data_IF_587457769906
#
_entry.id   IF_587457769906
#
_cell.length_a   1.000
_cell.length_b   1.000
_cell.length_c   1.000
_cell.angle_alpha   90.00
_cell.angle_beta   90.00
_cell.angle_gamma   90.00
#
_symmetry.space_group_name_H-M   'P 1'
#
loop_
_entity.id
_entity.type
_entity.pdbx_description
1 polymer ?
#
# COMPACT_ATOMS: atom_id res chain seq x y z
N UNK A 1 3.70 3.98 -13.90
CA UNK A 1 3.93 4.98 -12.14
C UNK A 1 3.05 4.35 -10.89
N UNK A 2 1.96 3.89 -11.45
CA UNK A 2 1.47 3.22 -10.36
C UNK A 2 2.16 2.01 -9.12
N UNK A 3 2.87 1.40 -10.08
CA UNK A 3 4.33 -0.20 -9.24
C UNK A 3 5.17 0.93 -8.93
N UNK A 4 5.63 1.78 -9.16
CA UNK A 4 6.57 2.53 -8.28
C UNK A 4 5.94 3.26 -6.92
N UNK A 5 4.70 3.76 -6.98
CA UNK A 5 4.11 3.78 -5.90
C UNK A 5 3.68 3.20 -4.54
N UNK A 6 3.03 1.84 -5.02
CA UNK A 6 3.12 0.91 -4.16
C UNK A 6 4.15 0.16 -3.64
N UNK A 7 5.89 0.37 -4.61
CA UNK A 7 6.53 -0.65 -3.96
C UNK A 7 6.84 0.51 -2.97
N UNK A 8 6.80 1.83 -3.24
CA UNK A 8 7.58 2.89 -2.35
C UNK A 8 6.44 3.18 -0.61
N UNK A 9 5.37 2.35 -0.99
CA UNK A 9 4.36 2.25 0.50
C UNK A 9 4.73 1.21 1.14
N UNK A 10 4.82 -0.18 -0.10
CA UNK A 10 5.58 -1.41 0.60
C UNK A 10 6.33 -1.86 1.30
N UNK A 11 7.49 -1.08 1.12
CA UNK A 11 9.22 -0.68 0.98
C UNK A 11 9.62 0.02 2.38
N UNK A 12 8.73 1.54 2.31
CA UNK A 12 9.01 2.37 3.93
C UNK A 12 8.20 2.41 4.60
N UNK A 13 6.91 1.71 5.01
CA UNK A 13 6.15 1.35 5.36
C UNK A 13 5.36 0.29 6.60
N UNK A 14 5.90 -0.67 6.36
CA UNK A 14 5.94 -2.18 6.53
C UNK A 14 7.06 -2.43 7.94
N UNK A 15 7.78 -2.02 7.76
CA UNK A 15 9.58 -1.90 8.45
C UNK A 15 9.03 -1.23 9.69
N UNK A 16 8.55 0.12 9.46
CA UNK A 16 8.22 1.06 10.67
C UNK A 16 6.77 0.43 11.39
N UNK A 17 5.67 0.30 10.69
CA UNK A 17 4.66 0.14 11.73
C UNK A 17 4.14 -1.27 12.03
N UNK A 18 5.02 -2.04 11.47
CA UNK A 18 5.05 -3.67 12.42
C UNK A 18 5.92 -3.17 13.64
N UNK A 19 7.20 -2.38 13.32
CA UNK A 19 7.82 -2.34 14.37
C UNK A 19 6.60 -1.39 15.28
N UNK A 20 6.13 -0.59 15.14
CA UNK A 20 5.37 0.30 16.01
C UNK A 20 4.25 -0.05 16.44
N UNK A 21 3.52 -1.23 15.23
CA UNK A 21 2.24 -1.94 15.69
C UNK A 21 2.60 -2.71 16.53
N UNK A 22 3.81 -3.29 16.71
CA UNK A 22 3.87 -4.21 17.85
C UNK A 22 3.53 -4.02 19.14
N UNK A 23 3.44 -2.75 19.02
CA UNK A 23 3.13 -1.56 20.48
C UNK A 23 1.66 -1.28 20.59
N UNK A 24 0.45 -1.56 19.98
CA UNK A 24 -0.50 -1.84 19.81
C UNK A 24 -1.34 -3.09 19.34
N UNK A 25 -1.52 -3.64 19.87
CA UNK A 25 -2.21 -5.42 19.96
C UNK A 25 -3.47 -5.14 19.23
N UNK A 26 -3.78 -4.38 18.85
CA UNK A 26 -5.56 -4.29 18.50
C UNK A 26 -5.53 -3.32 16.71
N UNK A 27 -4.00 -2.99 16.30
CA UNK A 27 -4.31 -2.96 14.99
C UNK A 27 -3.39 -3.63 14.36
N UNK A 28 -2.47 -4.61 14.75
CA UNK A 28 -1.58 -5.29 14.49
C UNK A 28 -1.81 -6.16 13.05
N UNK A 29 -3.27 -6.66 12.82
CA UNK A 29 -4.12 -7.51 12.08
C UNK A 29 -4.09 -6.95 11.12
N UNK A 30 -4.31 -5.48 11.20
CA UNK A 30 -5.38 -4.37 10.28
C UNK A 30 -3.98 -4.18 9.43
N UNK A 31 -2.85 -3.98 10.47
CA UNK A 31 -1.84 -3.72 9.46
C UNK A 31 -1.07 -4.88 8.46
N UNK A 32 -1.31 -5.84 8.95
CA UNK A 32 -0.50 -6.91 8.08
C UNK A 32 -1.82 -7.89 6.98
N UNK A 33 -2.92 -7.40 7.46
CA UNK A 33 -3.74 -7.23 6.23
C UNK A 33 -3.75 -6.44 5.54
N UNK A 34 -3.62 -5.13 5.66
CA UNK A 34 -3.24 -3.92 4.59
C UNK A 34 -1.97 -4.02 3.67
N UNK A 35 -0.65 -5.06 4.57
CA UNK A 35 0.01 -5.52 3.72
C UNK A 35 -0.59 -6.43 2.38
N UNK A 36 -0.81 -6.95 3.17
CA UNK A 36 -0.81 -8.22 1.92
C UNK A 36 -1.86 -7.68 0.96
N UNK A 37 -2.90 -7.45 1.04
CA UNK A 37 -3.69 -6.36 -0.26
C UNK A 37 -2.33 -5.43 -0.95
N UNK A 38 -1.64 -4.36 -0.18
CA UNK A 38 -0.73 -4.27 -0.83
C UNK A 38 0.33 -4.62 -1.90
N UNK A 39 0.86 -6.23 -1.38
CA UNK A 39 1.16 -7.00 -2.10
C UNK A 39 1.04 -7.48 -3.34
N UNK A 40 -0.59 -7.81 -3.23
CA UNK A 40 -1.29 -8.73 -4.28
C UNK A 40 -1.40 -7.39 -5.22
N UNK A 41 -1.75 -6.13 -5.15
CA UNK A 41 -1.66 -5.07 -6.21
C UNK A 41 -1.00 -4.28 -6.64
N UNK A 42 0.15 -5.17 -6.10
CA UNK A 42 2.14 -5.08 -6.68
C UNK A 42 2.07 -5.72 -7.75
N UNK A 43 1.91 -6.96 -7.23
CA UNK A 43 2.00 -8.27 -8.62
C UNK A 43 0.61 -8.32 -9.27
N UNK A 44 -0.27 -7.47 -9.50
CA UNK A 44 -1.57 -7.00 -10.05
C UNK A 44 -0.64 -5.99 -11.38
N UNK A 45 -0.28 -5.62 -10.40
CA UNK A 45 0.59 -4.21 -11.21
C UNK A 45 1.27 -4.50 -12.37
N UNK A 46 1.95 -5.47 -11.98
CA UNK A 46 3.10 -6.04 -12.25
C UNK A 46 2.94 -7.10 -13.77
N UNK A 47 2.08 -7.65 -13.74
CA UNK A 47 1.44 -8.60 -14.67
C UNK A 47 0.28 -7.33 -15.79
N UNK A 48 0.07 -6.08 -15.68
CA UNK A 48 -0.41 -5.27 -16.50
C UNK A 48 0.54 -4.78 -17.03
N UNK A 49 1.95 -3.83 -16.45
CA UNK A 49 2.79 -3.36 -17.35
C UNK A 49 3.19 -4.16 -18.30
N UNK A 50 3.12 -5.95 -17.98
CA UNK A 50 3.83 -7.12 -19.09
C UNK A 50 2.61 -6.99 -20.53
N UNK A 51 1.42 -6.32 -20.28
CA UNK A 51 0.33 -6.54 -21.30
C UNK A 51 0.46 -5.81 -21.69
N UNK A 52 0.15 -5.87 -23.76
CA UNK A 52 0.46 -5.03 -24.36
C UNK A 52 -1.12 -4.73 -24.76
N UNK A 53 -1.91 -5.23 -24.43
CA UNK A 53 -3.25 -5.24 -24.87
C UNK A 53 -4.16 -4.84 -23.27
N UNK A 54 -4.08 -3.53 -23.04
CA UNK A 54 -4.57 -3.19 -21.98
C UNK A 54 -6.33 -2.51 -22.56
N UNK A 55 -7.44 -2.65 -22.09
CA UNK A 55 -8.21 -2.14 -22.20
C UNK A 55 -8.60 -0.76 -21.11
N UNK A 56 -9.64 -0.09 -21.76
CA UNK A 56 -9.78 1.00 -20.60
C UNK A 56 -10.57 0.88 -19.14
N UNK A 57 -11.13 -0.61 -18.97
CA UNK A 57 -11.03 -1.22 -17.99
C UNK A 57 -10.12 -1.66 -17.13
N UNK A 58 -8.95 -2.22 -17.73
CA UNK A 58 -7.42 -2.21 -17.11
C UNK A 58 -6.66 -0.45 -16.88
N UNK A 59 -7.20 0.10 -17.47
CA UNK A 59 -6.47 1.38 -17.27
C UNK A 59 -7.48 2.26 -15.83
N UNK A 60 -8.63 1.75 -15.94
CA UNK A 60 -9.62 2.51 -14.55
C UNK A 60 -8.89 1.61 -13.54
N UNK A 61 -8.81 0.15 -13.55
CA UNK A 61 -8.36 -0.88 -12.29
C UNK A 61 -7.27 -0.19 -11.86
N UNK A 62 -6.23 0.30 -12.67
CA UNK A 62 -4.47 0.67 -12.55
C UNK A 62 -4.81 1.28 -11.93
N UNK A 63 -5.76 3.05 -11.91
CA UNK A 63 -6.09 4.17 -11.49
C UNK A 63 -6.34 3.61 -10.08
N UNK A 64 -7.65 2.73 -9.97
CA UNK A 64 -8.24 2.94 -8.55
C UNK A 64 -6.97 2.47 -7.47
N UNK A 65 -5.94 1.44 -7.71
CA UNK A 65 -5.18 0.95 -7.19
C UNK A 65 -4.02 1.56 -6.58
N UNK A 66 -3.94 2.81 -7.90
CA UNK A 66 -3.06 3.67 -7.64
C UNK A 66 -3.56 4.58 -6.26
N UNK A 67 -4.77 5.37 -6.71
CA UNK A 67 -5.24 6.02 -5.61
C UNK A 67 -5.66 5.31 -4.14
N UNK A 68 -5.96 4.45 -4.00
CA UNK A 68 -5.83 3.25 -2.77
C UNK A 68 -4.52 2.76 -2.12
N UNK A 69 -3.53 2.82 -3.04
CA UNK A 69 -2.08 2.97 -2.28
C UNK A 69 -1.84 4.10 -1.53
N UNK A 70 -2.04 5.50 -2.48
CA UNK A 70 -1.49 6.81 -1.87
C UNK A 70 -2.56 7.09 -0.78
N UNK A 71 -4.22 6.87 -0.65
CA UNK A 71 -4.82 7.04 0.78
C UNK A 71 -4.03 5.59 1.96
N UNK A 72 -3.62 4.74 1.57
CA UNK A 72 -3.21 3.65 2.48
C UNK A 72 -1.83 4.00 3.15
N UNK A 73 -0.87 4.98 2.05
CA UNK A 73 0.15 5.82 2.53
C UNK A 73 0.06 7.45 3.61
N UNK A 74 -1.29 7.84 3.42
CA UNK A 74 -1.50 8.97 4.15
C UNK A 74 -2.20 8.64 5.42
N UNK A 75 -2.63 7.08 5.13
CA UNK A 75 -3.15 7.12 7.04
C UNK A 75 -1.88 6.85 7.83
N UNK A 76 -0.53 5.87 6.95
CA UNK A 76 0.31 5.30 7.80
C UNK A 76 1.00 6.21 8.20
N UNK A 77 1.29 7.41 7.44
CA UNK A 77 1.83 8.25 7.99
C UNK A 77 1.40 9.79 8.63
N UNK A 78 -0.05 9.64 8.71
CA UNK A 78 -0.44 10.44 9.98
C UNK A 78 -0.91 9.61 11.13
N UNK A 79 -0.85 7.93 11.11
CA UNK A 79 -0.33 7.39 12.40
C UNK A 79 1.32 7.30 12.78
N UNK A 80 1.66 7.31 11.89
CA UNK A 80 3.28 7.32 12.44
C UNK A 80 3.94 8.85 12.57
N UNK A 81 3.05 10.65 12.67
CA UNK A 81 3.27 11.49 12.73
C UNK A 81 2.32 11.35 14.80
N UNK A 82 0.98 10.76 14.89
CA UNK A 82 0.48 11.21 15.76
C UNK A 82 1.55 9.84 17.52
N UNK A 83 1.77 9.25 16.79
CA UNK A 83 2.65 8.26 17.34
C UNK A 83 4.07 8.68 18.59
N UNK A 84 4.71 9.46 17.08
CA UNK A 84 6.04 10.16 17.22
C UNK A 84 5.47 11.49 18.49
N UNK A 85 4.62 12.33 18.39
CA UNK A 85 4.15 12.92 19.32
C UNK A 85 4.26 12.53 20.92
N UNK A 86 3.71 11.73 20.76
CA UNK A 86 3.62 10.78 22.48
C UNK A 86 5.19 10.85 22.85
#
# INVERSE_FOLDING_TARGET
>A
MARAIVSLVVERNFDLLIHEAVFVKDVKDQVESLNYELKRMQCFLENVDHNPEQDECLHNLVSQIRDLACDAEDVIDSFILEVAHQ
#
